data_IF_432099145874
#
_entry.id   IF_432099145874
#
_cell.length_a   1.000
_cell.length_b   1.000
_cell.length_c   1.000
_cell.angle_alpha   90.00
_cell.angle_beta   90.00
_cell.angle_gamma   90.00
#
_symmetry.space_group_name_H-M   'P 1'
#
loop_
_entity.id
_entity.type
_entity.pdbx_description
1 polymer ?
#
# COMPACT_ATOMS: atom_id res chain seq x y z
N UNK A 1 -5.41 2.75 -32.70
CA UNK A 1 -5.92 1.43 -31.66
C UNK A 1 -5.08 0.69 -31.52
N UNK A 2 -4.40 0.52 -30.54
CA UNK A 2 -2.78 0.13 -30.54
C UNK A 2 -3.05 -1.63 -29.52
N UNK A 3 -2.70 -2.72 -29.76
CA UNK A 3 -3.11 -4.11 -28.79
C UNK A 3 -2.05 -4.25 -28.95
N UNK A 4 -1.30 -4.38 -27.33
CA UNK A 4 -0.18 -5.06 -27.02
C UNK A 4 -0.87 -6.13 -26.41
N UNK A 5 -0.21 -7.50 -26.97
CA UNK A 5 -0.13 -9.01 -26.60
C UNK A 5 1.28 -8.78 -25.31
N UNK A 6 1.17 -9.29 -24.79
CA UNK A 6 1.98 -10.11 -23.65
C UNK A 6 2.39 -11.37 -23.40
N UNK A 7 3.38 -12.03 -23.70
CA UNK A 7 3.45 -13.54 -23.50
C UNK A 7 3.81 -13.57 -22.53
N UNK A 8 3.75 -14.74 -21.23
CA UNK A 8 4.24 -15.38 -20.26
C UNK A 8 5.40 -16.49 -20.33
N UNK A 9 6.41 -16.39 -19.80
CA UNK A 9 7.28 -17.13 -19.95
C UNK A 9 8.09 -17.24 -18.69
N UNK A 10 7.51 -18.98 -18.26
CA UNK A 10 8.34 -19.54 -17.12
C UNK A 10 9.54 -19.90 -17.12
N UNK A 11 10.39 -20.00 -16.25
CA UNK A 11 12.35 -19.96 -16.24
C UNK A 11 12.02 -21.63 -15.12
N UNK A 12 12.42 -22.52 -15.44
CA UNK A 12 12.58 -23.18 -14.65
C UNK A 12 14.17 -23.67 -13.87
N UNK A 13 13.78 -24.65 -12.70
CA UNK A 13 14.54 -24.58 -11.64
C UNK A 13 16.01 -25.36 -11.97
N UNK A 14 17.13 -25.16 -11.13
CA UNK A 14 18.62 -26.23 -10.96
C UNK A 14 18.97 -26.21 -9.71
N UNK A 15 18.95 -27.42 -9.51
CA UNK A 15 19.66 -27.63 -7.95
C UNK A 15 21.03 -27.92 -8.37
N UNK A 16 21.84 -27.78 -7.75
CA UNK A 16 23.19 -28.32 -7.98
C UNK A 16 24.13 -28.18 -6.55
N UNK A 17 24.58 -29.45 -5.42
CA UNK A 17 24.95 -29.34 -4.52
C UNK A 17 26.44 -30.15 -5.01
N UNK A 18 27.50 -28.89 -3.87
CA UNK A 18 28.68 -29.16 -3.86
C UNK A 18 29.53 -29.27 -2.36
N UNK A 19 29.54 -30.23 -1.81
CA UNK A 19 30.43 -30.06 -0.59
C UNK A 19 32.06 -30.00 -0.99
N UNK A 20 32.51 -28.86 -0.56
CA UNK A 20 33.71 -28.83 0.11
C UNK A 20 34.38 -28.62 1.88
N UNK A 21 34.81 -29.85 1.86
CA UNK A 21 35.42 -29.86 3.50
C UNK A 21 36.90 -29.01 3.24
N UNK A 22 37.34 -28.34 3.84
CA UNK A 22 38.21 -27.25 4.52
C UNK A 22 38.63 -27.06 6.09
N UNK A 23 40.07 -27.05 6.33
CA UNK A 23 39.99 -27.03 7.62
C UNK A 23 40.91 -25.77 7.69
N UNK A 24 40.51 -24.51 8.19
CA UNK A 24 40.86 -23.42 8.70
C UNK A 24 40.68 -22.90 9.48
N UNK A 25 41.65 -22.30 10.51
CA UNK A 25 41.38 -21.83 11.49
C UNK A 25 41.46 -20.23 11.15
N UNK A 26 40.08 -19.41 11.04
CA UNK A 26 40.52 -17.96 11.02
C UNK A 26 38.99 -17.67 11.67
N UNK A 27 39.18 -16.01 12.68
CA UNK A 27 38.65 -15.51 13.60
C UNK A 27 36.85 -15.64 12.91
N UNK A 28 36.06 -15.00 14.62
CA UNK A 28 34.70 -14.59 14.32
C UNK A 28 34.55 -13.70 13.54
N UNK A 29 33.54 -13.66 12.50
CA UNK A 29 33.24 -12.62 12.09
C UNK A 29 32.01 -12.22 12.81
N UNK A 30 32.21 -11.23 13.62
CA UNK A 30 31.55 -10.19 14.54
C UNK A 30 30.81 -9.58 13.17
N UNK A 31 30.12 -10.00 12.39
CA UNK A 31 28.96 -9.81 11.39
C UNK A 31 27.80 -9.77 12.21
N UNK A 32 27.53 -8.12 12.68
CA UNK A 32 26.72 -7.51 13.13
C UNK A 32 25.33 -7.25 11.80
N UNK A 33 24.55 -7.85 12.30
CA UNK A 33 23.62 -8.31 11.66
C UNK A 33 23.15 -7.05 10.96
N UNK A 34 23.33 -6.94 9.38
CA UNK A 34 22.92 -5.60 8.79
C UNK A 34 21.31 -5.06 9.51
N UNK A 35 20.86 -4.57 10.22
CA UNK A 35 19.91 -3.98 10.64
C UNK A 35 19.08 -3.47 9.28
N UNK A 36 18.13 -4.31 8.68
CA UNK A 36 17.15 -4.46 7.79
C UNK A 36 16.49 -3.27 8.58
N UNK A 37 16.06 -2.29 7.50
CA UNK A 37 15.54 -1.13 8.05
C UNK A 37 14.35 -1.44 8.25
N UNK A 38 13.52 -1.01 9.15
CA UNK A 38 12.15 -1.13 10.04
C UNK A 38 11.00 -0.68 9.01
N UNK A 39 10.08 -1.29 8.42
CA UNK A 39 9.65 -0.84 7.48
C UNK A 39 8.80 0.33 8.18
N UNK A 40 8.38 1.41 7.58
CA UNK A 40 7.55 2.67 8.29
C UNK A 40 6.09 2.24 8.13
N UNK A 41 5.66 1.70 6.56
CA UNK A 41 4.50 2.00 6.25
C UNK A 41 4.08 0.26 5.89
N UNK A 42 3.48 -0.18 6.68
CA UNK A 42 3.02 -1.99 6.62
C UNK A 42 1.79 -2.04 5.95
N UNK A 43 1.45 -2.12 4.26
CA UNK A 43 0.00 -2.82 4.12
C UNK A 43 -0.18 -4.23 4.92
N UNK A 44 -1.07 -4.51 5.42
CA UNK A 44 -1.79 -5.37 5.76
C UNK A 44 -3.11 -6.03 4.86
N UNK A 45 -4.21 -5.91 5.18
CA UNK A 45 -5.65 -6.21 4.73
C UNK A 45 -6.13 -4.93 3.61
N UNK A 46 -7.12 -5.54 2.70
CA UNK A 46 -7.88 -4.53 2.10
C UNK A 46 -7.49 -4.38 0.80
N UNK A 47 -5.94 -3.81 0.68
CA UNK A 47 -5.00 -3.32 -0.29
C UNK A 47 -4.82 -4.92 -1.28
N UNK A 48 -5.01 -4.74 -2.84
CA UNK A 48 -4.51 -5.75 -3.82
C UNK A 48 -3.18 -5.65 -4.16
N UNK A 49 -2.65 -6.22 -4.79
CA UNK A 49 -1.19 -5.92 -5.17
C UNK A 49 -0.68 -4.56 -5.75
N UNK A 50 1.15 -4.14 -5.69
CA UNK A 50 1.12 -3.00 -5.99
C UNK A 50 0.89 -3.37 -7.79
N UNK A 51 0.75 -2.10 -8.40
CA UNK A 51 0.37 -2.16 -9.91
C UNK A 51 1.62 -0.99 -10.34
N UNK A 52 1.91 -1.18 -11.47
CA UNK A 52 2.85 -0.04 -12.03
C UNK A 52 1.93 0.17 -13.41
N UNK A 53 2.41 1.77 -13.71
CA UNK A 53 1.75 2.57 -14.94
C UNK A 53 3.19 3.36 -15.66
N UNK A 54 2.68 3.89 -17.03
CA UNK A 54 3.62 4.67 -17.20
C UNK A 54 4.02 5.76 -16.48
N UNK A 55 5.69 6.29 -16.43
CA UNK A 55 6.48 7.67 -16.18
C UNK A 55 6.32 6.85 -14.63
N UNK A 56 6.56 5.44 -14.28
CA UNK A 56 6.94 5.13 -12.47
C UNK A 56 5.91 5.21 -11.70
N UNK A 57 4.87 5.78 -12.45
CA UNK A 57 3.51 5.61 -11.36
C UNK A 57 3.29 4.15 -10.80
N UNK A 58 2.93 4.29 -9.40
CA UNK A 58 2.73 2.74 -9.01
C UNK A 58 1.73 3.34 -8.21
N UNK A 59 0.15 2.16 -7.67
CA UNK A 59 -0.49 2.62 -6.94
C UNK A 59 -1.23 0.89 -6.32
N UNK A 60 -1.68 0.98 -5.42
CA UNK A 60 -2.44 -0.13 -5.14
C UNK A 60 -3.72 0.24 -5.01
N UNK A 61 -4.82 -0.96 -5.44
CA UNK A 61 -6.31 -0.74 -5.61
C UNK A 61 -6.04 -1.07 -4.13
N UNK A 62 -7.78 -0.57 -3.21
CA UNK A 62 -8.46 -1.25 -2.02
C UNK A 62 -9.81 -1.27 -2.77
N UNK A 63 -10.38 -2.60 -1.84
CA UNK A 63 -11.72 -2.84 -1.64
C UNK A 63 -12.83 -1.58 -1.53
N UNK A 64 -13.18 -1.74 -0.15
CA UNK A 64 -14.49 -1.13 0.65
C UNK A 64 -13.72 -0.45 1.88
N UNK A 65 -12.45 -1.60 1.97
CA UNK A 65 -11.74 -0.55 3.27
C UNK A 65 -10.30 -1.91 2.64
N UNK A 66 -8.96 -0.41 3.48
CA UNK A 66 -7.58 -0.82 3.42
C UNK A 66 -7.41 -0.64 4.68
N UNK A 67 -6.27 -1.58 5.60
CA UNK A 67 -5.66 -1.40 6.64
C UNK A 67 -3.69 -1.17 6.41
N UNK A 68 -3.63 -0.49 7.02
CA UNK A 68 -2.05 0.35 7.49
C UNK A 68 -1.45 0.22 8.67
N UNK A 69 -0.42 -0.54 8.78
CA UNK A 69 0.22 -0.57 10.31
C UNK A 69 1.47 0.98 9.95
N UNK A 70 1.21 1.99 10.73
CA UNK A 70 1.87 2.58 10.65
C UNK A 70 2.89 3.00 11.58
N UNK A 71 4.20 2.42 11.86
CA UNK A 71 5.38 2.50 12.93
C UNK A 71 5.32 4.08 13.59
N UNK A 72 4.90 3.71 15.11
CA UNK A 72 4.92 4.87 16.01
C UNK A 72 6.81 5.22 16.11
N UNK A 73 6.54 6.54 15.86
CA UNK A 73 7.99 7.18 15.80
C UNK A 73 8.38 7.87 17.49
N UNK A 74 6.86 7.85 18.44
CA UNK A 74 7.17 8.33 19.75
C UNK A 74 7.39 9.72 19.38
N UNK A 75 7.04 10.59 18.65
CA UNK A 75 7.05 11.57 18.22
C UNK A 75 5.84 12.14 17.19
N UNK A 76 5.59 13.45 17.41
CA UNK A 76 4.58 14.23 16.32
C UNK A 76 5.54 13.70 14.72
N UNK A 77 4.31 13.22 13.93
CA UNK A 77 4.50 12.68 12.82
C UNK A 77 3.64 13.31 11.51
N UNK A 78 3.55 13.48 10.27
CA UNK A 78 2.81 13.76 9.23
C UNK A 78 2.35 12.52 8.44
N UNK A 79 1.26 12.42 8.25
CA UNK A 79 0.49 11.48 7.17
C UNK A 79 0.49 11.98 5.97
N UNK A 80 0.92 11.65 4.80
CA UNK A 80 0.40 12.38 3.59
C UNK A 80 -0.55 11.05 2.83
N UNK A 81 -1.44 11.19 2.13
CA UNK A 81 -2.13 10.68 1.69
C UNK A 81 -2.89 10.83 0.20
N UNK A 82 -2.07 10.29 -0.74
CA UNK A 82 -2.11 10.60 -2.29
C UNK A 82 -3.12 9.57 -3.02
N UNK A 83 -4.54 10.12 -3.23
CA UNK A 83 -5.50 8.57 -3.92
C UNK A 83 -5.95 9.27 -5.26
N UNK A 84 -6.90 8.52 -5.94
CA UNK A 84 -7.73 8.86 -7.09
C UNK A 84 -8.38 7.98 -6.90
N UNK A 85 -10.04 8.17 -7.48
CA UNK A 85 -11.19 6.99 -7.10
C UNK A 85 -11.73 7.48 -8.56
N UNK A 86 -12.17 5.92 -9.44
CA UNK A 86 -12.54 6.82 -10.70
C UNK A 86 -14.14 6.74 -10.33
N UNK A 87 -14.70 8.53 -10.49
CA UNK A 87 -16.25 8.60 -10.58
C UNK A 87 -16.72 8.21 -11.39
N UNK A 88 -16.27 7.71 -12.72
CA UNK A 88 -17.36 7.32 -14.02
C UNK A 88 -17.84 6.06 -13.63
N UNK A 89 -17.24 5.08 -12.42
CA UNK A 89 -18.08 4.44 -12.18
C UNK A 89 -19.42 3.92 -10.92
N UNK A 90 -19.24 5.44 -10.42
CA UNK A 90 -20.10 5.81 -9.62
C UNK A 90 -21.46 6.93 -9.71
N UNK A 91 -22.38 6.30 -9.33
CA UNK A 91 -23.55 7.21 -9.77
C UNK A 91 -24.09 8.42 -8.84
N UNK A 92 -22.82 8.45 -7.68
CA UNK A 92 -22.86 9.64 -6.96
C UNK A 92 -21.23 9.42 -6.16
N UNK A 93 -20.64 10.71 -5.91
CA UNK A 93 -19.59 10.95 -5.18
C UNK A 93 -19.24 9.90 -3.63
N UNK A 94 -18.33 9.03 -3.82
CA UNK A 94 -18.09 8.25 -2.77
C UNK A 94 -17.97 9.42 -1.28
N UNK A 95 -18.10 8.69 -0.55
CA UNK A 95 -17.73 9.12 0.69
C UNK A 95 -15.93 8.23 1.21
N UNK A 96 -15.25 8.94 1.26
CA UNK A 96 -14.15 7.95 2.09
C UNK A 96 -13.79 8.53 3.45
N UNK A 97 -13.05 7.21 4.41
CA UNK A 97 -13.21 8.10 6.02
C UNK A 97 -12.06 7.35 6.22
N UNK A 98 -11.11 8.24 6.91
CA UNK A 98 -9.80 8.26 7.27
C UNK A 98 -9.59 7.62 9.04
N UNK A 99 -9.30 6.59 9.58
CA UNK A 99 -9.30 6.85 11.07
C UNK A 99 -8.00 6.40 11.51
N UNK A 100 -7.44 6.73 12.83
CA UNK A 100 -6.00 6.22 12.99
C UNK A 100 -6.41 5.68 14.24
N UNK A 101 -5.94 4.40 15.09
CA UNK A 101 -6.56 3.87 16.49
C UNK A 101 -7.57 3.74 16.56
N UNK A 102 -8.68 3.31 15.55
CA UNK A 102 -10.14 3.60 15.64
C UNK A 102 -10.82 5.48 15.33
N UNK A 103 -9.79 6.47 15.89
CA UNK A 103 -10.36 8.15 16.18
C UNK A 103 -10.13 8.24 14.54
N UNK A 104 -11.65 8.70 14.16
CA UNK A 104 -11.97 9.33 12.59
C UNK A 104 -10.89 11.00 12.64
N UNK A 105 -9.64 10.49 11.74
CA UNK A 105 -8.95 11.86 11.22
C UNK A 105 -9.90 12.68 10.53
N UNK A 106 -10.60 12.23 9.23
CA UNK A 106 -11.21 13.04 8.13
C UNK A 106 -12.46 11.66 7.97
N UNK A 107 -13.60 12.69 7.19
CA UNK A 107 -14.21 12.00 6.39
C UNK A 107 -14.99 13.00 5.52
N UNK A 108 -14.85 12.33 4.04
CA UNK A 108 -14.83 13.77 3.22
C UNK A 108 -15.55 12.76 1.84
N UNK A 109 -16.00 13.65 1.19
CA UNK A 109 -16.73 12.88 -0.66
C UNK A 109 -15.77 12.89 -1.67
N UNK A 110 -15.57 12.16 -2.35
CA UNK A 110 -14.38 12.38 -2.93
C UNK A 110 -14.67 13.49 -3.92
N UNK A 111 -13.64 13.85 -4.72
CA UNK A 111 -13.61 14.52 -5.69
C UNK A 111 -13.03 14.05 -7.45
N UNK A 112 -13.03 14.34 -8.51
CA UNK A 112 -12.52 14.31 -9.22
C UNK A 112 -11.01 14.49 -9.51
N UNK A 113 -10.61 13.36 -9.99
CA UNK A 113 -8.81 13.45 -10.25
C UNK A 113 -8.24 12.87 -9.10
N UNK A 114 -7.12 13.62 -9.10
CA UNK A 114 -6.23 13.57 -7.59
C UNK A 114 -6.50 13.79 -6.29
N UNK A 115 -6.71 13.18 -5.42
CA UNK A 115 -6.55 13.76 -4.01
C UNK A 115 -5.78 13.52 -3.11
N UNK A 116 -5.27 14.90 -2.21
CA UNK A 116 -4.25 14.87 -1.53
C UNK A 116 -4.43 15.44 -0.27
N UNK A 117 -4.03 14.97 1.09
CA UNK A 117 -4.52 15.24 2.64
C UNK A 117 -3.03 15.10 2.83
N UNK A 118 -3.15 15.82 3.83
CA UNK A 118 -2.11 16.06 4.91
C UNK A 118 -2.35 15.88 6.30
N UNK A 119 -2.19 15.52 7.05
CA UNK A 119 -2.18 14.78 8.49
C UNK A 119 -1.31 15.73 9.30
N UNK A 120 -1.30 16.47 10.57
CA UNK A 120 -0.66 16.65 10.84
C UNK A 120 -1.17 15.66 12.48
N UNK A 121 -0.28 14.57 12.89
CA UNK A 121 -0.31 13.77 14.16
C UNK A 121 0.36 13.38 15.25
N UNK A 122 -0.30 13.83 15.99
CA UNK A 122 0.51 14.27 17.42
C UNK A 122 1.22 12.76 17.76
N UNK A 123 2.51 12.65 18.49
CA UNK A 123 2.82 12.06 19.71
C UNK A 123 1.68 10.70 20.32
N UNK A 124 0.28 12.06 20.87
CA UNK A 124 -0.68 11.16 21.68
C UNK A 124 -2.04 10.37 20.67
N UNK A 125 -2.11 10.96 19.76
CA UNK A 125 -2.34 10.44 18.91
C UNK A 125 -2.04 8.79 18.21
N UNK A 126 -1.25 8.52 18.64
CA UNK A 126 -0.07 7.53 18.00
C UNK A 126 -0.39 6.54 19.53
N UNK A 127 -0.89 6.78 20.67
CA UNK A 127 -0.81 6.00 21.73
C UNK A 127 0.45 5.36 22.13
N UNK A 128 0.26 4.37 22.75
CA UNK A 128 1.11 3.23 22.94
C UNK A 128 1.79 2.16 22.55
N UNK A 129 1.18 1.73 21.69
CA UNK A 129 1.78 0.22 20.75
C UNK A 129 2.79 0.96 19.49
N UNK A 130 3.56 0.00 19.48
CA UNK A 130 4.77 -0.01 18.63
C UNK A 130 4.26 0.31 17.01
N UNK A 131 3.09 0.35 16.37
CA UNK A 131 2.50 0.76 15.20
C UNK A 131 1.23 1.74 15.84
N UNK A 132 0.71 2.36 14.73
CA UNK A 132 -0.53 2.50 15.12
C UNK A 132 -1.67 2.05 13.83
N UNK A 133 -2.53 2.16 13.98
CA UNK A 133 -3.61 1.52 12.51
C UNK A 133 -4.34 2.28 12.44
N UNK A 134 -3.57 2.90 10.96
CA UNK A 134 -4.60 3.60 9.89
C UNK A 134 -5.37 2.10 9.12
N UNK A 135 -6.89 3.30 9.17
CA UNK A 135 -8.11 2.42 8.67
C UNK A 135 -8.35 3.51 7.60
N UNK A 136 -8.26 3.31 5.85
CA UNK A 136 -8.77 4.27 5.01
C UNK A 136 -10.30 2.95 4.55
N UNK A 137 -11.25 3.91 4.38
CA UNK A 137 -12.62 3.26 3.66
C UNK A 137 -13.48 4.42 2.76
N UNK A 138 -13.87 3.18 2.05
CA UNK A 138 -15.44 4.58 1.19
C UNK A 138 -16.49 3.10 0.81
N UNK A 139 -17.67 4.15 0.95
CA UNK A 139 -19.09 3.50 0.87
C UNK A 139 -19.17 3.15 -0.38
N UNK A 140 -18.51 3.21 -1.66
CA UNK A 140 -18.19 2.45 -3.01
C UNK A 140 -17.53 1.62 -3.13
N UNK A 141 -17.54 1.02 -4.35
CA UNK A 141 -16.64 0.14 -5.37
C UNK A 141 -17.39 -0.02 -6.35
N UNK A 142 -16.77 -0.44 -7.64
CA UNK A 142 -17.13 -1.39 -9.00
C UNK A 142 -16.31 -2.39 -8.85
N UNK A 143 -16.86 -3.74 -10.22
CA UNK A 143 -16.07 -4.45 -10.24
C UNK A 143 -15.86 -4.13 -11.71
N UNK A 144 -14.53 -4.52 -12.29
CA UNK A 144 -14.25 -4.02 -13.61
C UNK A 144 -15.08 -4.85 -14.40
N UNK A 145 -14.63 -6.15 -14.36
CA UNK A 145 -15.28 -7.11 -15.22
C UNK A 145 -17.37 -7.05 -15.30
N UNK A 146 -17.47 -5.98 -14.44
CA UNK A 146 -19.39 -5.96 -14.48
C UNK A 146 -19.38 -4.88 -15.36
N UNK A 147 -18.45 -3.82 -15.61
CA UNK A 147 -19.05 -2.72 -15.74
C UNK A 147 -18.27 -1.98 -17.22
N UNK A 148 -17.31 -2.73 -17.41
CA UNK A 148 -16.25 -2.43 -18.56
C UNK A 148 -16.52 -3.81 -19.73
N UNK A 149 -16.67 -3.71 -21.06
CA UNK A 149 -17.12 -4.66 -21.81
C UNK A 149 -15.97 -5.49 -21.98
N UNK A 150 -14.84 -5.06 -21.90
CA UNK A 150 -13.30 -6.00 -22.45
C UNK A 150 -12.35 -6.38 -21.18
N UNK A 151 -12.99 -6.01 -19.96
CA UNK A 151 -12.32 -6.15 -18.65
C UNK A 151 -12.27 -7.80 -18.09
N UNK A 152 -11.70 -8.06 -17.40
CA UNK A 152 -12.15 -9.36 -16.99
C UNK A 152 -11.63 -9.20 -15.85
N UNK A 153 -11.23 -8.26 -14.90
CA UNK A 153 -10.72 -7.90 -13.63
C UNK A 153 -11.91 -8.33 -12.92
N UNK A 154 -12.29 -9.36 -11.63
CA UNK A 154 -12.65 -9.52 -10.98
C UNK A 154 -12.96 -8.85 -9.35
N UNK A 155 -11.82 -8.16 -9.29
CA UNK A 155 -11.46 -7.72 -8.28
C UNK A 155 -12.66 -6.42 -7.70
N UNK A 156 -13.04 -6.35 -6.83
CA UNK A 156 -14.00 -5.06 -6.19
C UNK A 156 -13.29 -3.81 -6.18
N UNK A 157 -13.17 -2.91 -6.37
CA UNK A 157 -12.61 -1.38 -6.63
C UNK A 157 -12.99 -0.74 -5.80
N UNK A 158 -12.21 -0.10 -4.83
CA UNK A 158 -13.12 1.49 -4.26
C UNK A 158 -12.00 2.82 -4.45
N UNK A 159 -11.06 2.99 -4.25
CA UNK A 159 -9.65 3.68 -4.11
C UNK A 159 -8.70 3.13 -4.76
N UNK A 160 -8.16 3.74 -5.20
CA UNK A 160 -6.46 4.04 -5.93
C UNK A 160 -5.34 4.64 -5.06
N UNK A 161 -4.99 3.69 -4.55
CA UNK A 161 -4.11 4.18 -3.46
C UNK A 161 -2.45 4.66 -4.18
N UNK A 162 -2.35 6.30 -4.62
CA UNK A 162 -0.77 6.10 -5.58
C UNK A 162 0.41 6.60 -4.47
N UNK A 163 0.59 7.32 -3.32
CA UNK A 163 1.14 7.36 -2.40
C UNK A 163 0.46 7.61 -0.99
N UNK A 164 1.36 6.96 -0.18
CA UNK A 164 1.13 7.29 1.70
C UNK A 164 2.34 7.16 2.32
N UNK A 165 2.73 8.83 2.42
CA UNK A 165 4.28 8.90 3.25
C UNK A 165 4.20 9.11 4.57
N UNK A 166 4.64 8.59 5.60
CA UNK A 166 4.83 8.64 6.88
C UNK A 166 6.01 9.13 7.45
N UNK A 167 6.15 9.95 7.84
CA UNK A 167 7.35 10.86 8.41
C UNK A 167 6.88 11.51 9.66
N UNK A 168 8.03 11.25 10.79
CA UNK A 168 8.32 11.92 12.05
C UNK A 168 8.69 13.65 11.89
N UNK A 169 8.37 14.33 12.37
CA UNK A 169 8.56 15.32 12.40
C UNK A 169 9.64 15.60 13.37
#
# INVERSE_FOLDING_TARGET
MYSIKINFLAALIFIGTAFFSGCGKDEPPNGSPASTPVEKVVFTEGFYNLEKGPNDLSWRWMGEAGSVKLKNFRKDSVLKFVAEVPMRYFPTPPSITITLNGQKLEQFTATPGRIEKIYNISAAQLGGADYADLKISTDKTFVPKEVEKNSTDPRKLGVQLDDLAWESK
#
